data_IF_489536585922
#
_entry.id   IF_489536585922
#
_cell.length_a   1.000
_cell.length_b   1.000
_cell.length_c   1.000
_cell.angle_alpha   90.00
_cell.angle_beta   90.00
_cell.angle_gamma   90.00
#
_symmetry.space_group_name_H-M   'P 1'
#
loop_
_entity.id
_entity.type
_entity.pdbx_description
1 polymer ?
#
# COMPACT_ATOMS: atom_id res chain seq x y z
N UNK A 1 -25.98 -18.37 -2.59
CA UNK A 1 -24.60 -17.96 -1.40
C UNK A 1 -24.80 -16.09 -1.05
N UNK A 2 -25.85 -15.61 -0.25
CA UNK A 2 -25.62 -14.52 -0.08
C UNK A 2 -24.31 -13.22 -0.48
N UNK A 3 -24.55 -11.98 -1.09
CA UNK A 3 -22.67 -11.56 -1.76
C UNK A 3 -22.76 -10.92 -0.07
N UNK A 4 -21.54 -11.39 0.75
CA UNK A 4 -21.12 -10.37 1.59
C UNK A 4 -21.29 -9.31 1.35
N UNK A 5 -21.59 -8.36 2.39
CA UNK A 5 -21.45 -6.60 2.28
C UNK A 5 -20.33 -6.86 2.24
N UNK A 6 -19.99 -5.74 1.43
CA UNK A 6 -18.90 -5.60 0.63
C UNK A 6 -18.56 -3.78 0.98
N UNK A 7 -19.25 -3.04 1.23
CA UNK A 7 -19.29 -2.16 2.22
C UNK A 7 -19.71 -1.73 3.75
N UNK A 8 -18.86 -1.65 4.48
CA UNK A 8 -19.23 -1.54 6.08
C UNK A 8 -18.96 -0.40 6.87
N UNK A 9 -19.38 0.11 7.59
CA UNK A 9 -19.13 1.35 8.28
C UNK A 9 -18.82 0.48 10.05
N UNK A 10 -17.79 1.74 10.58
CA UNK A 10 -17.47 0.82 12.23
C UNK A 10 -17.33 2.33 12.12
N UNK A 11 -16.76 1.55 13.75
CA UNK A 11 -16.36 2.91 14.95
C UNK A 11 -18.35 3.77 15.33
N UNK A 12 -17.92 5.15 15.89
CA UNK A 12 -16.50 5.36 16.53
C UNK A 12 -15.70 4.52 17.43
N UNK A 13 -15.89 4.38 18.00
CA UNK A 13 -15.39 3.31 19.03
C UNK A 13 -14.79 2.34 18.51
N UNK A 14 -13.15 2.04 18.52
CA UNK A 14 -12.28 1.12 18.57
C UNK A 14 -11.91 0.60 19.56
N UNK A 15 -11.97 -0.76 19.92
CA UNK A 15 -10.99 -1.54 20.32
C UNK A 15 -10.25 -2.26 19.35
N UNK A 16 -8.42 -2.20 19.79
CA UNK A 16 -7.36 -2.87 19.51
C UNK A 16 -8.22 -4.23 19.41
N UNK A 17 -7.73 -5.10 18.32
CA UNK A 17 -8.13 -6.18 18.34
C UNK A 17 -6.75 -7.34 18.87
N UNK A 18 -7.51 -8.25 19.86
CA UNK A 18 -6.36 -9.39 20.54
C UNK A 18 -5.34 -9.89 19.95
N UNK A 19 -5.48 -10.07 18.95
CA UNK A 19 -4.19 -10.03 18.22
C UNK A 19 -2.71 -8.91 17.51
N UNK A 20 -3.22 -8.03 18.04
CA UNK A 20 -2.36 -6.78 17.96
C UNK A 20 -1.48 -7.46 19.32
N UNK A 21 -1.75 -7.86 20.72
CA UNK A 21 -0.82 -8.04 21.05
C UNK A 21 -0.44 -9.58 21.51
N UNK A 22 0.83 -9.55 22.02
CA UNK A 22 1.76 -10.92 22.46
C UNK A 22 0.66 -11.57 23.06
N UNK A 23 -0.19 -13.13 22.45
CA UNK A 23 -0.25 -14.29 23.35
C UNK A 23 0.66 -15.00 23.97
N UNK A 24 0.77 -15.71 25.02
CA UNK A 24 1.28 -16.18 25.72
C UNK A 24 1.29 -17.89 24.47
N UNK A 25 2.63 -18.22 24.84
CA UNK A 25 2.59 -19.66 23.79
C UNK A 25 2.54 -19.86 22.13
N UNK A 26 2.24 -18.27 21.97
CA UNK A 26 2.13 -18.02 20.73
C UNK A 26 3.56 -18.32 19.97
N UNK A 27 3.74 -19.05 18.82
CA UNK A 27 5.06 -19.34 18.47
C UNK A 27 5.62 -17.91 17.46
N UNK A 28 6.69 -16.78 17.73
CA UNK A 28 7.30 -16.08 17.77
C UNK A 28 7.96 -16.07 16.33
N UNK A 29 7.67 -15.13 15.22
CA UNK A 29 8.56 -15.13 14.03
C UNK A 29 10.22 -14.49 14.12
N UNK A 30 11.05 -14.83 13.46
CA UNK A 30 12.09 -13.66 13.03
C UNK A 30 11.97 -12.96 12.21
N UNK A 31 12.43 -11.81 12.76
CA UNK A 31 12.60 -10.52 11.81
C UNK A 31 14.05 -10.34 11.35
N UNK A 32 14.94 -9.96 9.83
CA UNK A 32 15.98 -9.80 9.50
C UNK A 32 15.70 -8.35 9.26
N UNK A 33 17.01 -7.72 9.05
CA UNK A 33 17.00 -6.50 8.47
C UNK A 33 18.32 -6.16 7.72
N UNK A 34 17.78 -5.69 6.76
CA UNK A 34 19.11 -5.07 5.55
C UNK A 34 18.90 -3.82 4.46
N UNK A 35 20.04 -3.00 4.42
CA UNK A 35 19.90 -1.95 3.72
C UNK A 35 19.91 -1.81 2.23
N UNK A 36 19.19 -1.09 1.60
CA UNK A 36 19.78 -0.86 0.28
C UNK A 36 19.99 0.26 -0.13
N UNK A 37 20.99 0.52 -0.83
CA UNK A 37 22.03 1.96 -0.84
C UNK A 37 21.39 2.24 -2.42
N UNK A 38 20.64 3.46 -2.69
CA UNK A 38 19.87 4.26 -3.71
C UNK A 38 21.02 4.07 -5.08
N UNK A 39 22.15 4.34 -4.55
CA UNK A 39 22.75 4.81 -5.76
C UNK A 39 23.22 3.83 -6.65
N UNK A 40 22.81 2.26 -6.17
CA UNK A 40 22.98 1.31 -7.03
C UNK A 40 21.64 0.97 -7.75
N UNK A 41 20.79 1.52 -7.44
CA UNK A 41 19.42 1.06 -8.04
C UNK A 41 19.31 1.66 -9.49
N UNK A 42 18.41 1.06 -10.38
CA UNK A 42 17.84 1.17 -11.45
C UNK A 42 16.69 1.84 -11.63
N UNK A 43 15.93 1.74 -10.54
CA UNK A 43 14.71 2.34 -10.46
C UNK A 43 14.43 3.76 -9.69
N UNK A 44 15.31 3.86 -8.66
CA UNK A 44 15.17 5.05 -7.99
C UNK A 44 16.64 5.17 -7.21
N UNK A 45 17.39 5.69 -8.36
CA UNK A 45 18.55 5.94 -7.98
C UNK A 45 18.95 7.55 -6.69
N UNK A 46 17.61 8.26 -6.33
CA UNK A 46 17.69 8.81 -5.24
C UNK A 46 17.63 10.16 -6.35
N UNK A 47 16.95 11.20 -5.56
CA UNK A 47 17.00 12.31 -6.64
C UNK A 47 16.56 13.37 -5.05
N UNK A 48 16.93 14.60 -5.30
CA UNK A 48 15.82 15.70 -4.65
C UNK A 48 15.72 16.66 -5.69
N UNK A 49 14.35 17.17 -5.50
CA UNK A 49 13.86 17.85 -6.14
C UNK A 49 13.95 19.66 -6.12
N UNK A 50 14.45 20.53 -6.50
CA UNK A 50 14.58 21.52 -6.12
C UNK A 50 12.99 22.25 -6.24
N UNK A 51 12.48 22.63 -5.31
CA UNK A 51 11.49 23.84 -5.35
C UNK A 51 11.34 24.86 -5.72
N UNK A 52 11.08 25.62 -7.00
CA UNK A 52 11.47 26.65 -7.76
C UNK A 52 9.88 27.24 -7.48
N UNK A 53 10.03 28.21 -7.49
CA UNK A 53 8.83 29.73 -7.25
C UNK A 53 7.66 29.05 -8.40
N UNK A 54 7.97 28.44 -9.35
CA UNK A 54 7.10 28.11 -10.69
C UNK A 54 6.14 26.78 -9.04
N UNK A 55 7.31 25.67 -9.16
CA UNK A 55 6.63 24.23 -8.61
C UNK A 55 6.06 24.68 -7.27
N UNK A 56 6.15 25.66 -6.47
CA UNK A 56 5.14 26.35 -5.46
C UNK A 56 3.83 26.66 -5.78
N UNK A 57 3.76 26.84 -7.43
CA UNK A 57 2.34 27.88 -7.88
C UNK A 57 1.02 26.72 -7.27
N UNK A 58 0.22 27.05 -7.06
CA UNK A 58 -0.90 26.24 -6.08
C UNK A 58 -2.44 26.89 -7.43
N UNK A 59 -3.03 25.77 -7.82
CA UNK A 59 -4.42 26.25 -7.94
C UNK A 59 -5.15 26.99 -7.16
N UNK A 60 -6.63 27.68 -7.67
CA UNK A 60 -7.66 28.00 -6.28
C UNK A 60 -8.02 27.01 -5.15
N UNK A 61 -7.67 25.45 -5.35
CA UNK A 61 -7.93 24.53 -5.07
C UNK A 61 -6.79 23.98 -3.88
N UNK A 62 -5.73 24.33 -4.15
CA UNK A 62 -4.49 24.34 -3.29
C UNK A 62 -3.48 22.84 -3.92
N UNK A 63 -4.03 22.86 -5.59
CA UNK A 63 -3.59 21.71 -6.12
C UNK A 63 -1.99 22.11 -6.80
N UNK A 64 -0.87 21.85 -6.69
CA UNK A 64 0.40 22.05 -7.62
C UNK A 64 -0.18 21.90 -8.89
N UNK A 65 0.02 23.24 -9.74
CA UNK A 65 0.49 24.08 -10.93
C UNK A 65 0.76 22.60 -11.62
N UNK A 66 1.19 22.21 -12.41
CA UNK A 66 2.23 21.42 -13.31
C UNK A 66 3.22 22.24 -13.15
N UNK A 67 4.41 22.13 -13.04
CA UNK A 67 5.88 22.24 -13.49
C UNK A 67 5.86 22.73 -14.86
N UNK A 68 6.05 23.62 -15.40
CA UNK A 68 6.29 23.50 -16.92
C UNK A 68 7.93 22.87 -16.93
N UNK A 69 8.02 21.36 -17.91
CA UNK A 69 8.74 20.41 -17.90
C UNK A 69 10.09 20.75 -17.61
N UNK A 70 10.63 21.63 -16.71
CA UNK A 70 11.81 22.07 -15.60
C UNK A 70 12.20 21.66 -14.43
N UNK A 71 11.36 20.75 -13.50
CA UNK A 71 11.79 20.82 -12.67
C UNK A 71 13.49 20.36 -13.01
N UNK A 72 14.22 20.88 -11.46
CA UNK A 72 15.58 20.40 -11.82
C UNK A 72 15.49 19.19 -10.83
N UNK A 73 16.20 18.49 -11.28
CA UNK A 73 16.66 17.32 -10.08
C UNK A 73 17.76 17.13 -10.07
N UNK A 74 18.20 16.71 -8.94
CA UNK A 74 19.24 16.44 -8.87
C UNK A 74 19.86 15.07 -8.28
N UNK A 75 20.78 14.53 -8.54
CA UNK A 75 21.44 12.72 -7.96
C UNK A 75 21.38 13.19 -6.17
N UNK A 76 20.55 12.71 -5.55
CA UNK A 76 20.78 12.72 -3.89
C UNK A 76 20.28 11.17 -3.27
N UNK A 77 21.53 10.08 -3.50
CA UNK A 77 21.23 8.63 -3.10
C UNK A 77 20.98 8.61 -1.83
N UNK A 78 20.50 8.00 -0.99
CA UNK A 78 19.93 7.52 0.28
C UNK A 78 20.08 6.02 0.32
N UNK A 79 19.99 5.74 1.82
CA UNK A 79 19.70 4.29 1.96
C UNK A 79 18.47 3.81 2.57
N UNK A 80 17.82 2.91 2.10
CA UNK A 80 16.44 2.22 2.87
C UNK A 80 16.59 1.13 3.02
N UNK A 81 15.87 1.14 4.37
CA UNK A 81 15.86 0.04 5.33
C UNK A 81 14.84 -1.27 4.71
N UNK A 82 15.41 -1.94 5.13
CA UNK A 82 13.97 -3.41 4.48
C UNK A 82 14.29 -4.20 5.50
N UNK A 83 12.87 -4.61 5.87
CA UNK A 83 13.04 -5.59 7.64
C UNK A 83 11.95 -6.68 6.75
N UNK A 84 12.42 -8.13 6.93
CA UNK A 84 12.00 -9.36 6.62
C UNK A 84 11.24 -10.22 7.73
N UNK A 85 10.50 -10.34 7.85
CA UNK A 85 9.18 -11.31 9.20
C UNK A 85 9.09 -12.39 8.31
N UNK A 86 9.99 -13.78 9.07
CA UNK A 86 9.69 -15.04 8.73
C UNK A 86 8.64 -15.59 9.89
N UNK A 87 8.05 -16.14 9.67
CA UNK A 87 7.21 -16.70 10.44
C UNK A 87 7.86 -18.06 11.47
N UNK A 88 7.73 -18.51 12.35
CA UNK A 88 7.88 -19.60 13.02
C UNK A 88 7.72 -20.93 12.35
N UNK A 89 6.93 -21.06 12.09
CA UNK A 89 5.97 -22.09 11.10
C UNK A 89 6.67 -22.35 9.82
N UNK A 90 7.73 -21.12 9.17
CA UNK A 90 7.80 -21.59 7.67
C UNK A 90 8.74 -22.55 7.42
N UNK A 91 8.14 -23.69 6.76
CA UNK A 91 8.71 -24.60 5.83
C UNK A 91 10.05 -24.37 5.39
N UNK A 92 11.24 -24.67 5.55
CA UNK A 92 13.15 -24.37 5.05
C UNK A 92 12.15 -24.94 3.28
N UNK A 93 12.18 -24.19 2.15
CA UNK A 93 12.63 -24.69 0.83
C UNK A 93 10.95 -24.79 0.50
N UNK A 94 9.89 -24.22 1.29
CA UNK A 94 8.39 -24.14 1.01
C UNK A 94 8.72 -23.24 0.06
N UNK A 95 7.79 -23.27 -1.17
CA UNK A 95 7.10 -21.15 -1.80
C UNK A 95 6.50 -21.25 -0.89
N UNK A 96 6.87 -19.77 -0.15
CA UNK A 96 5.97 -19.35 1.24
C UNK A 96 5.52 -18.05 0.23
N UNK A 97 4.24 -17.91 0.73
CA UNK A 97 3.23 -16.73 0.40
C UNK A 97 3.76 -15.70 1.18
N UNK A 98 3.61 -14.53 0.51
CA UNK A 98 4.10 -13.09 1.33
C UNK A 98 3.50 -11.63 0.88
N UNK A 99 3.41 -11.24 2.21
CA UNK A 99 3.31 -9.75 1.76
C UNK A 99 3.82 -8.44 1.32
N UNK A 100 4.08 -7.51 0.86
CA UNK A 100 4.79 -6.49 0.57
C UNK A 100 4.04 -5.26 1.58
N UNK A 101 4.95 -4.80 2.45
CA UNK A 101 4.25 -3.75 3.58
C UNK A 101 5.39 -2.08 3.00
N UNK A 102 4.54 -1.47 2.17
CA UNK A 102 4.88 0.53 2.11
C UNK A 102 4.87 0.81 3.05
N UNK A 103 5.72 1.68 3.60
CA UNK A 103 5.88 2.31 4.66
C UNK A 103 6.59 1.71 6.06
N UNK A 104 7.17 0.74 5.32
CA UNK A 104 7.54 -0.96 6.30
C UNK A 104 7.60 -0.41 7.78
N UNK A 105 8.62 0.45 8.47
CA UNK A 105 8.88 0.93 10.16
C UNK A 105 7.71 1.12 10.42
N UNK A 106 6.01 1.83 9.69
CA UNK A 106 5.00 2.11 10.66
C UNK A 106 4.54 0.74 11.14
N UNK A 107 4.60 -0.14 10.28
CA UNK A 107 3.92 -1.41 10.27
C UNK A 107 4.44 -2.77 11.15
N UNK A 108 5.96 -2.53 11.49
CA UNK A 108 7.02 -3.42 11.96
C UNK A 108 6.37 -3.32 13.50
N UNK A 109 5.81 -2.39 14.18
CA UNK A 109 5.30 -2.28 15.38
C UNK A 109 4.09 -3.35 15.83
N UNK A 110 3.48 -3.77 14.91
CA UNK A 110 2.02 -4.51 15.10
C UNK A 110 2.06 -5.63 14.06
N UNK A 111 2.41 -5.57 12.74
CA UNK A 111 2.03 -6.59 12.05
C UNK A 111 2.59 -8.07 12.01
N UNK A 112 3.73 -8.16 12.70
CA UNK A 112 4.59 -9.30 13.13
C UNK A 112 3.78 -10.17 14.09
N UNK A 113 3.29 -9.31 15.20
CA UNK A 113 2.51 -9.81 16.50
C UNK A 113 1.14 -10.65 15.63
N UNK A 114 0.45 -9.77 15.01
CA UNK A 114 -0.41 -9.96 14.21
C UNK A 114 -0.74 -11.13 13.56
N UNK A 115 0.58 -11.13 12.85
CA UNK A 115 1.22 -12.55 11.75
C UNK A 115 1.14 -13.80 12.82
N UNK A 116 1.97 -13.81 14.04
CA UNK A 116 2.45 -14.85 14.82
C UNK A 116 0.70 -15.54 15.12
N UNK A 117 0.05 -14.21 15.91
CA UNK A 117 -1.44 -14.53 16.33
C UNK A 117 -1.75 -15.45 15.06
N UNK A 118 -2.16 -14.92 13.88
CA UNK A 118 -3.58 -15.49 12.83
C UNK A 118 -2.87 -16.70 12.37
N UNK A 119 -1.49 -16.65 12.04
CA UNK A 119 -0.71 -18.05 11.42
C UNK A 119 -0.71 -19.74 13.11
N UNK A 120 -0.42 -18.92 14.07
CA UNK A 120 -0.61 -20.26 15.15
C UNK A 120 -2.30 -20.87 15.46
N UNK A 121 -3.21 -19.71 14.91
CA UNK A 121 -4.48 -20.42 15.04
C UNK A 121 -4.85 -20.62 13.40
N UNK A 122 -3.98 -20.95 12.59
CA UNK A 122 -4.63 -21.38 11.49
C UNK A 122 -5.45 -20.48 10.48
N UNK A 123 -5.48 -19.08 10.87
CA UNK A 123 -6.52 -18.32 10.31
C UNK A 123 -5.95 -18.00 9.00
N UNK A 124 -4.79 -17.59 9.13
CA UNK A 124 -3.96 -17.00 7.17
C UNK A 124 -2.58 -18.26 6.99
N UNK A 125 -2.53 -18.32 6.31
CA UNK A 125 -1.19 -19.20 5.85
C UNK A 125 -0.01 -18.30 6.39
N UNK A 126 0.77 -19.51 7.02
CA UNK A 126 2.58 -19.43 7.17
C UNK A 126 3.24 -18.13 6.57
N UNK A 127 2.76 -16.53 6.25
CA UNK A 127 3.18 -15.73 5.46
C UNK A 127 4.52 -15.33 5.56
N UNK A 128 5.21 -14.79 4.92
CA UNK A 128 6.50 -13.87 4.80
C UNK A 128 6.04 -12.84 4.61
N UNK A 129 6.38 -11.47 5.51
CA UNK A 129 6.43 -10.10 5.38
C UNK A 129 7.47 -9.13 5.23
N UNK A 130 7.21 -8.36 4.17
CA UNK A 130 8.82 -7.63 3.35
C UNK A 130 8.27 -6.14 3.37
N UNK A 131 8.90 -5.79 4.83
CA UNK A 131 8.16 -4.55 4.85
C UNK A 131 9.64 -3.06 4.39
N UNK A 132 9.17 -2.51 3.26
CA UNK A 132 9.97 -1.86 2.88
C UNK A 132 9.42 0.02 2.97
N UNK A 133 10.74 0.53 3.66
CA UNK A 133 10.43 1.63 3.09
C UNK A 133 11.18 2.66 2.38
N UNK A 134 10.37 4.31 2.09
CA UNK A 134 10.48 4.92 0.81
C UNK A 134 11.87 5.52 0.86
N UNK A 135 12.16 6.04 -0.24
CA UNK A 135 13.29 6.80 -0.33
C UNK A 135 13.55 8.57 0.55
N UNK A 136 12.02 8.56 1.55
CA UNK A 136 11.73 9.58 2.78
C UNK A 136 11.80 10.74 2.15
N UNK A 137 11.20 11.53 2.89
CA UNK A 137 10.48 12.52 2.57
C UNK A 137 8.64 12.48 2.25
N UNK A 138 7.96 13.41 2.67
CA UNK A 138 6.28 13.09 2.21
C UNK A 138 5.77 14.20 1.77
N UNK A 139 5.01 13.91 0.58
CA UNK A 139 3.63 15.37 -0.82
C UNK A 139 4.67 15.01 -1.67
N UNK A 140 4.22 15.92 -2.85
CA UNK A 140 4.62 15.82 -3.95
C UNK A 140 5.69 16.49 -4.37
N UNK A 141 6.84 15.80 -5.10
CA UNK A 141 7.91 15.96 -5.40
C UNK A 141 9.23 15.63 -4.48
N UNK A 142 8.19 14.32 -3.57
CA UNK A 142 9.73 14.05 -2.41
C UNK A 142 9.82 12.14 -3.42
N UNK A 143 11.13 11.73 -2.82
CA UNK A 143 11.50 10.55 -3.67
C UNK A 143 10.51 9.35 -3.37
N UNK A 144 9.78 10.05 -1.58
CA UNK A 144 8.64 9.02 -1.62
C UNK A 144 7.40 8.91 -2.83
N UNK A 145 7.41 10.27 -3.32
CA UNK A 145 5.81 10.75 -3.43
C UNK A 145 6.33 10.28 -5.19
N UNK A 146 7.59 10.23 -5.51
CA UNK A 146 8.08 9.85 -6.94
C UNK A 146 7.79 8.24 -7.19
N UNK A 147 8.38 7.41 -5.51
CA UNK A 147 7.69 5.89 -5.39
C UNK A 147 6.35 5.68 -5.91
N UNK A 148 5.81 6.33 -5.02
CA UNK A 148 4.75 5.83 -4.58
C UNK A 148 3.02 5.98 -5.36
N UNK A 149 3.40 7.95 -5.27
CA UNK A 149 2.33 8.37 -5.95
C UNK A 149 2.20 8.81 -7.91
N UNK A 150 3.72 7.53 -8.32
CA UNK A 150 3.61 7.55 -9.79
C UNK A 150 2.20 6.25 -10.05
N UNK A 151 1.52 6.29 -11.41
CA UNK A 151 0.31 6.16 -11.81
C UNK A 151 1.12 5.27 -12.76
N UNK A 152 2.20 3.97 -12.32
CA UNK A 152 3.23 3.10 -13.64
C UNK A 152 3.57 1.97 -12.66
N UNK A 153 4.07 1.17 -13.34
CA UNK A 153 4.64 -0.01 -12.60
C UNK A 153 5.77 -0.19 -12.21
N UNK A 154 6.66 1.05 -12.28
CA UNK A 154 8.02 0.88 -12.42
C UNK A 154 8.10 0.92 -10.46
N UNK A 155 7.52 1.18 -9.55
CA UNK A 155 7.63 0.67 -8.13
C UNK A 155 7.66 -1.28 -8.09
N UNK A 156 6.84 -1.46 -8.68
CA UNK A 156 6.74 -3.27 -9.16
C UNK A 156 7.65 -3.50 -9.46
N UNK A 157 8.38 -3.40 -10.34
CA UNK A 157 9.89 -4.06 -11.05
C UNK A 157 10.62 -3.44 -9.93
N UNK A 158 10.70 -2.04 -9.41
CA UNK A 158 11.87 -2.05 -8.38
C UNK A 158 11.58 -2.91 -7.42
N UNK A 159 10.46 -3.29 -6.73
CA UNK A 159 10.39 -4.75 -5.44
C UNK A 159 10.95 -6.27 -5.81
N UNK A 160 10.62 -6.57 -7.61
CA UNK A 160 10.83 -7.55 -7.87
C UNK A 160 12.13 -7.47 -7.89
N UNK A 161 12.79 -6.97 -8.63
CA UNK A 161 14.39 -6.85 -9.20
C UNK A 161 15.24 -6.64 -8.18
N UNK A 162 15.27 -5.82 -7.55
CA UNK A 162 15.68 -5.73 -6.46
C UNK A 162 15.41 -5.41 -5.04
N UNK A 163 14.40 -5.60 -4.59
CA UNK A 163 14.14 -5.95 -2.74
C UNK A 163 13.82 -7.70 -3.10
N UNK A 164 13.61 -8.46 -3.73
CA UNK A 164 12.88 -9.54 -3.49
C UNK A 164 14.09 -10.66 -3.42
N UNK A 165 15.11 -10.18 -4.49
CA UNK A 165 16.08 -10.88 -4.87
C UNK A 165 17.18 -10.96 -3.32
N UNK A 166 16.76 -9.99 -2.79
CA UNK A 166 17.52 -9.79 -1.30
C UNK A 166 17.14 -10.08 -0.10
N UNK A 167 16.01 -9.93 -0.04
CA UNK A 167 15.19 -10.91 0.56
C UNK A 167 15.39 -12.41 0.43
N UNK A 168 15.19 -12.83 -0.45
CA UNK A 168 16.02 -14.45 -0.82
C UNK A 168 17.19 -14.91 -0.31
N UNK A 169 18.25 -13.84 -0.49
CA UNK A 169 19.53 -14.02 -0.20
C UNK A 169 19.87 -13.79 1.33
N UNK A 170 19.12 -12.88 2.40
CA UNK A 170 19.32 -12.63 3.14
C UNK A 170 18.73 -13.65 4.44
N UNK A 171 17.62 -14.02 4.17
CA UNK A 171 16.80 -15.00 5.13
C UNK A 171 17.01 -16.50 4.22
N UNK A 172 17.46 -17.10 3.31
CA UNK A 172 17.32 -18.25 2.91
C UNK A 172 15.48 -18.64 2.89
N UNK A 173 14.52 -18.06 1.99
CA UNK A 173 13.48 -18.12 2.27
C UNK A 173 13.21 -18.19 0.55
N UNK A 174 12.30 -18.89 0.39
CA UNK A 174 11.26 -19.25 -0.68
C UNK A 174 10.40 -18.73 -1.31
N UNK A 175 10.41 -17.31 -1.78
CA UNK A 175 8.16 -17.11 -2.14
C UNK A 175 8.13 -17.47 -3.16
N UNK A 176 6.76 -17.99 -2.99
CA UNK A 176 6.14 -18.36 -4.15
C UNK A 176 5.99 -17.14 -5.77
N UNK A 177 5.70 -17.60 -6.04
CA UNK A 177 5.24 -17.11 -7.79
C UNK A 177 3.89 -17.29 -8.18
N UNK A 178 3.05 -17.85 -7.33
CA UNK A 178 1.40 -17.85 -7.44
C UNK A 178 0.88 -16.51 -7.13
N UNK A 179 0.25 -15.61 -7.93
CA UNK A 179 -0.11 -14.10 -7.63
C UNK A 179 -1.20 -13.77 -6.50
N UNK A 180 -2.08 -14.96 -6.20
CA UNK A 180 -2.58 -15.26 -5.21
C UNK A 180 -1.88 -15.88 -3.89
N UNK A 181 -0.96 -16.23 -4.10
CA UNK A 181 0.18 -16.02 -2.62
C UNK A 181 1.31 -14.59 -2.04
N UNK A 182 0.35 -13.18 -3.20
CA UNK A 182 1.33 -12.34 -3.20
C UNK A 182 0.54 -11.19 -2.81
N UNK A 183 0.88 -10.82 -1.86
CA UNK A 183 -0.26 -9.43 -1.13
C UNK A 183 0.70 -8.28 -1.30
N UNK A 184 0.11 -6.96 -1.29
CA UNK A 184 1.08 -5.98 -1.21
C UNK A 184 0.02 -4.81 -0.53
N UNK A 185 0.56 -4.28 0.66
CA UNK A 185 -0.57 -3.13 1.83
C UNK A 185 0.50 -1.67 2.11
N UNK A 186 -0.35 -1.08 2.05
CA UNK A 186 0.23 0.28 2.52
C UNK A 186 -0.87 1.51 3.46
N UNK A 187 -0.24 2.24 3.33
CA UNK A 187 -1.10 3.30 4.53
C UNK A 187 -0.54 4.73 3.56
N UNK A 188 -1.71 5.65 3.25
CA UNK A 188 -1.66 6.88 2.42
C UNK A 188 -1.30 6.52 0.84
N UNK A 189 -0.25 7.52 0.30
CA UNK A 189 0.91 7.26 -0.83
C UNK A 189 1.08 5.75 -0.76
N UNK A 190 1.60 5.13 0.19
CA UNK A 190 1.93 3.70 0.14
C UNK A 190 0.67 2.60 -0.03
N UNK A 191 -0.55 3.41 0.60
CA UNK A 191 -1.34 2.02 -0.06
C UNK A 191 -2.31 2.23 -1.76
N UNK A 192 -1.76 3.38 -2.15
CA UNK A 192 -2.05 4.01 -3.58
C UNK A 192 -0.81 2.86 -4.45
N UNK A 193 0.25 3.11 -3.78
CA UNK A 193 1.55 2.01 -4.29
C UNK A 193 1.14 0.70 -4.61
N UNK A 194 0.98 -0.03 -3.21
CA UNK A 194 -0.45 -1.49 -2.79
C UNK A 194 -0.79 -2.02 -4.04
N UNK A 195 -1.80 -0.88 -4.34
CA UNK A 195 -2.68 -0.97 -5.54
C UNK A 195 -2.45 -0.84 -6.88
N UNK A 196 -1.32 0.14 -7.11
CA UNK A 196 -1.22 0.50 -8.28
C UNK A 196 0.05 -0.60 -8.79
N UNK A 197 0.48 -1.58 -7.78
CA UNK A 197 1.49 -2.47 -7.90
C UNK A 197 0.90 -3.63 -8.30
N UNK A 198 -0.51 -4.26 -7.73
CA UNK A 198 -1.27 -4.98 -8.25
C UNK A 198 -1.99 -4.96 -10.00
N UNK A 199 -2.22 -3.15 -9.67
CA UNK A 199 -2.61 -2.43 -11.17
C UNK A 199 -2.38 -3.51 -12.31
N UNK A 200 -0.93 -2.61 -12.02
CA UNK A 200 -0.19 -2.78 -13.29
C UNK A 200 0.48 -4.42 -13.65
N UNK A 201 0.59 -5.09 -12.43
CA UNK A 201 1.36 -6.35 -12.40
C UNK A 201 0.68 -7.29 -12.08
N UNK A 202 -0.95 -7.85 -12.34
CA UNK A 202 -1.90 -8.96 -11.15
C UNK A 202 -1.44 -10.41 -11.78
N UNK A 203 -0.68 -10.38 -12.85
CA UNK A 203 0.39 -11.89 -12.66
C UNK A 203 1.26 -11.88 -11.62
N UNK A 204 1.71 -10.53 -10.87
CA UNK A 204 2.55 -10.68 -9.87
C UNK A 204 2.08 -10.18 -8.40
N UNK A 205 0.77 -9.67 -8.35
CA UNK A 205 0.19 -9.65 -7.30
C UNK A 205 -1.05 -9.72 -7.17
N UNK A 206 -1.97 -10.86 -6.23
CA UNK A 206 -3.42 -10.87 -6.29
C UNK A 206 -4.01 -10.85 -5.31
N UNK A 207 -3.57 -9.56 -4.43
CA UNK A 207 -4.27 -9.16 -3.25
C UNK A 207 -3.63 -7.67 -2.89
N UNK A 208 -4.82 -6.61 -2.51
CA UNK A 208 -4.47 -5.38 -1.80
C UNK A 208 -5.21 -5.22 -0.59
N UNK A 209 -4.08 -4.47 0.09
CA UNK A 209 -4.63 -4.09 1.91
C UNK A 209 -4.55 -2.64 1.88
N UNK A 210 -5.48 -2.08 1.43
CA UNK A 210 -5.27 -0.17 1.57
C UNK A 210 -5.81 0.33 2.73
N UNK A 211 -5.01 1.38 3.27
CA UNK A 211 -5.26 2.30 4.20
C UNK A 211 -5.47 3.86 4.16
N UNK A 212 -6.49 4.09 4.11
CA UNK A 212 -6.25 5.62 3.63
C UNK A 212 -6.09 6.35 2.59
N UNK A 213 -5.91 4.96 1.58
CA UNK A 213 -5.35 5.48 0.14
C UNK A 213 -5.75 6.79 -0.51
N UNK A 214 -4.24 7.52 -0.90
CA UNK A 214 -3.96 8.31 -1.76
C UNK A 214 -4.08 8.22 -3.27
N UNK A 215 -5.28 7.85 -3.46
CA UNK A 215 -6.41 7.95 -4.95
C UNK A 215 -6.83 9.17 -5.20
N UNK A 216 -6.20 10.45 -4.96
CA UNK A 216 -5.98 11.69 -5.65
C UNK A 216 -5.17 12.30 -6.79
N UNK A 217 -5.12 13.41 -6.70
CA UNK A 217 -4.06 14.26 -7.67
C UNK A 217 -2.90 14.21 -6.60
N UNK A 218 -2.42 13.82 -6.94
CA UNK A 218 -0.55 13.54 -5.83
C UNK A 218 0.51 13.00 -6.59
N UNK A 219 0.44 12.89 -8.01
CA UNK A 219 1.54 12.39 -8.87
C UNK A 219 2.22 13.84 -9.46
N UNK A 220 3.35 13.61 -8.76
CA UNK A 220 4.42 15.17 -9.50
C UNK A 220 6.32 13.93 -10.05
N UNK A 221 6.84 14.49 -11.32
CA UNK A 221 5.71 14.96 -12.22
C UNK A 221 4.09 14.80 -12.74
N UNK A 222 3.47 15.39 -13.18
CA UNK A 222 2.30 15.08 -13.93
C UNK A 222 2.66 14.29 -15.00
N UNK A 223 2.11 13.25 -15.68
CA UNK A 223 1.96 12.45 -16.64
C UNK A 223 1.01 12.74 -17.21
N UNK A 224 1.06 13.08 -18.61
CA UNK A 224 0.00 13.48 -19.66
C UNK A 224 -1.32 12.34 -19.78
N UNK A 225 -0.73 10.61 -19.78
CA UNK A 225 -1.65 9.82 -19.38
C UNK A 225 -2.60 9.65 -18.63
N UNK A 226 -2.24 10.41 -17.24
CA UNK A 226 -2.66 10.46 -15.58
C UNK A 226 -2.42 11.97 -15.28
N UNK A 227 -3.30 12.58 -15.78
CA UNK A 227 -3.04 14.19 -15.35
C UNK A 227 -3.60 14.74 -14.28
N UNK A 228 -4.45 13.67 -13.54
CA UNK A 228 -5.17 13.80 -12.09
C UNK A 228 -4.36 12.65 -11.04
N UNK A 229 -3.12 12.03 -11.76
CA UNK A 229 -2.31 10.91 -10.61
C UNK A 229 -3.33 9.75 -10.56
N UNK A 230 -3.40 9.81 -8.89
CA UNK A 230 -3.96 7.88 -8.58
C UNK A 230 -5.64 8.87 -8.60
N UNK A 231 -6.10 9.50 -9.03
CA UNK A 231 -7.61 10.13 -9.34
C UNK A 231 -8.32 9.43 -10.41
N UNK A 232 -7.55 9.21 -11.27
CA UNK A 232 -7.77 8.64 -12.56
C UNK A 232 -8.30 7.28 -12.40
N UNK A 233 -7.98 6.33 -11.53
CA UNK A 233 -8.24 5.18 -11.38
C UNK A 233 -9.52 4.58 -11.27
N UNK A 234 -10.31 5.69 -10.33
CA UNK A 234 -11.36 5.62 -9.91
C UNK A 234 -12.21 6.78 -11.13
N UNK A 235 -12.33 7.61 -11.43
CA UNK A 235 -12.19 8.05 -12.51
C UNK A 235 -12.69 7.86 -13.90
N UNK A 236 -11.92 7.04 -14.68
CA UNK A 236 -11.74 6.10 -15.69
C UNK A 236 -11.30 4.76 -15.95
N UNK A 237 -10.08 4.68 -15.56
CA UNK A 237 -8.80 3.60 -16.10
C UNK A 237 -9.73 2.20 -15.34
N UNK A 238 -10.24 1.80 -14.25
CA UNK A 238 -10.93 1.07 -13.81
C UNK A 238 -12.15 0.68 -14.65
N UNK A 239 -12.98 1.78 -14.91
CA UNK A 239 -14.44 1.22 -16.11
C UNK A 239 -13.70 1.06 -17.08
N UNK A 240 -12.49 1.58 -18.01
CA UNK A 240 -12.09 1.17 -19.15
C UNK A 240 -11.23 -0.05 -19.50
N UNK A 241 -10.75 -0.33 -18.37
CA UNK A 241 -9.74 -1.79 -18.45
C UNK A 241 -10.29 -3.11 -18.44
N UNK A 242 -9.72 -3.55 -18.90
CA UNK A 242 -10.90 -5.42 -18.50
C UNK A 242 -10.36 -5.95 -17.09
N UNK A 243 -11.31 -6.48 -16.04
CA UNK A 243 -11.08 -6.78 -15.05
C UNK A 243 -10.14 -7.61 -14.68
N UNK A 244 -9.47 -6.98 -13.60
CA UNK A 244 -7.92 -7.83 -13.36
C UNK A 244 -8.24 -8.94 -12.10
N UNK A 245 -7.30 -9.40 -12.31
CA UNK A 245 -7.86 -10.86 -11.39
C UNK A 245 -7.26 -10.62 -9.63
N UNK A 246 -7.45 -8.97 -9.05
CA UNK A 246 -6.96 -8.61 -7.75
C UNK A 246 -8.02 -8.90 -6.99
N UNK A 247 -8.37 -9.16 -5.78
CA UNK A 247 -9.26 -8.62 -4.42
C UNK A 247 -8.60 -7.10 -3.92
N UNK A 248 -8.75 -6.73 -3.29
CA UNK A 248 -8.66 -5.64 -2.46
C UNK A 248 -9.67 -5.47 -0.72
N UNK A 249 -8.94 -4.89 0.06
CA UNK A 249 -9.57 -4.71 1.56
C UNK A 249 -8.85 -3.68 1.39
N UNK A 250 -10.13 -2.27 1.77
CA UNK A 250 -9.63 -1.05 2.07
C UNK A 250 -10.52 -0.17 2.89
N UNK A 251 -9.55 0.60 3.78
CA UNK A 251 -10.26 1.44 4.46
C UNK A 251 -10.36 2.92 4.46
N UNK A 252 -10.99 4.07 4.86
CA UNK A 252 -10.72 5.56 5.38
C UNK A 252 -11.37 6.11 6.41
N UNK A 253 -10.63 6.91 7.04
CA UNK A 253 -11.21 7.64 8.01
C UNK A 253 -12.82 8.64 7.53
N UNK A 254 -13.90 9.03 8.08
CA UNK A 254 -15.11 9.83 7.81
C UNK A 254 -14.16 11.04 8.18
N UNK A 255 -13.46 11.20 8.43
CA UNK A 255 -12.30 12.75 8.70
C UNK A 255 -11.10 12.35 8.31
N UNK A 256 -10.65 11.41 7.19
CA UNK A 256 -9.59 11.93 6.95
C UNK A 256 -9.37 12.84 5.73
N UNK A 257 -7.76 13.18 5.40
CA UNK A 257 -7.10 14.46 4.57
C UNK A 257 -8.50 14.85 3.55
N UNK A 258 -9.14 16.45 3.81
CA UNK A 258 -9.70 17.16 3.00
C UNK A 258 -10.66 16.68 3.21
N UNK A 259 -11.84 15.78 4.20
CA UNK A 259 -12.73 15.14 3.72
C UNK A 259 -13.82 16.30 3.66
N UNK A 260 -13.70 17.77 3.72
CA UNK A 260 -14.76 18.71 4.11
C UNK A 260 -14.60 19.80 2.44
N UNK A 261 -13.22 19.18 1.51
CA UNK A 261 -12.96 19.94 0.43
C UNK A 261 -14.00 19.10 -1.17
N UNK A 262 -14.36 20.30 -1.63
CA UNK A 262 -15.06 19.68 -3.21
C UNK A 262 -14.56 18.98 -3.99
N UNK A 263 -15.24 17.91 -4.44
CA UNK A 263 -14.59 17.40 -5.45
C UNK A 263 -13.61 17.89 -6.53
N UNK A 264 -13.58 19.08 -7.05
CA UNK A 264 -13.26 19.88 -7.96
C UNK A 264 -11.46 20.31 -7.41
N UNK A 265 -11.24 20.23 -6.24
CA UNK A 265 -9.84 20.13 -5.76
C UNK A 265 -9.36 18.46 -5.97
N UNK A 266 -9.66 17.62 -6.31
CA UNK A 266 -9.00 16.32 -6.41
C UNK A 266 -8.75 15.67 -5.18
N UNK A 267 -8.61 16.41 -4.01
CA UNK A 267 -8.17 15.92 -2.95
C UNK A 267 -8.97 15.73 -1.69
N UNK A 268 -10.26 15.17 -1.80
CA UNK A 268 -10.79 14.60 -0.73
C UNK A 268 -10.84 13.00 -0.26
N UNK A 269 -9.74 12.69 0.23
CA UNK A 269 -9.20 11.32 0.47
C UNK A 269 -11.03 10.67 1.04
N UNK A 270 -11.82 11.01 1.78
CA UNK A 270 -13.11 9.68 1.88
C UNK A 270 -13.72 10.09 0.48
N UNK A 271 -14.19 11.03 -0.12
CA UNK A 271 -14.37 11.13 -1.25
C UNK A 271 -13.79 9.90 -2.70
N UNK A 272 -12.81 10.64 -2.79
CA UNK A 272 -11.60 8.99 -3.46
C UNK A 272 -11.58 8.01 -3.07
N UNK A 273 -12.04 7.79 -1.72
CA UNK A 273 -11.94 6.08 -1.51
C UNK A 273 -12.88 5.68 -1.95
N UNK A 274 -14.01 6.26 -1.57
CA UNK A 274 -15.76 6.29 -1.76
C UNK A 274 -15.88 5.91 -3.46
N UNK A 275 -15.52 6.79 -4.19
CA UNK A 275 -15.53 6.80 -5.40
C UNK A 275 -14.29 5.37 -6.05
N UNK A 276 -13.25 4.88 -5.28
CA UNK A 276 -12.72 3.47 -5.65
C UNK A 276 -13.52 2.48 -5.80
N UNK A 277 -14.40 2.82 -4.35
CA UNK A 277 -14.93 1.05 -4.01
C UNK A 277 -16.30 1.39 -4.76
N UNK A 278 -16.92 2.21 -5.48
CA UNK A 278 -17.96 2.03 -6.00
C UNK A 278 -17.67 1.81 -8.08
N UNK A 279 -16.38 2.03 -8.12
CA UNK A 279 -15.73 1.82 -9.75
C UNK A 279 -15.59 0.27 -9.23
N UNK A 280 -14.39 -0.05 -8.38
CA UNK A 280 -14.70 -1.15 -7.87
C UNK A 280 -15.72 -2.48 -7.97
N UNK A 281 -16.43 -1.83 -7.49
CA UNK A 281 -18.27 -2.39 -7.60
C UNK A 281 -18.77 -2.58 -8.65
N UNK A 282 -18.57 -1.49 -9.12
CA UNK A 282 -19.27 -1.34 -11.05
C UNK A 282 -18.65 -2.56 -12.05
N UNK A 283 -17.28 -2.64 -11.66
CA UNK A 283 -16.77 -3.46 -12.40
C UNK A 283 -17.05 -4.72 -11.80
N UNK A 284 -17.42 -4.87 -10.65
CA UNK A 284 -17.53 -6.45 -10.42
C UNK A 284 -16.27 -7.51 -9.36
N UNK A 285 -15.43 -6.49 -8.95
CA UNK A 285 -14.03 -7.07 -8.17
C UNK A 285 -14.62 -7.72 -6.87
N UNK A 286 -13.45 -8.12 -6.62
CA UNK A 286 -14.02 -9.06 -5.27
C UNK A 286 -13.35 -7.93 -4.18
N UNK A 287 -13.80 -7.36 -3.52
CA UNK A 287 -13.62 -5.99 -2.71
C UNK A 287 -14.15 -5.91 -1.15
N UNK A 288 -13.63 -5.08 -0.32
CA UNK A 288 -14.02 -4.70 1.16
C UNK A 288 -13.72 -3.18 1.06
N UNK A 289 -14.77 -2.10 1.62
CA UNK A 289 -14.83 -0.78 1.12
C UNK A 289 -15.16 -0.90 3.25
N UNK A 290 -14.60 -0.18 4.00
CA UNK A 290 -14.53 0.33 5.17
C UNK A 290 -14.61 1.64 5.32
N UNK A 291 -15.65 2.51 5.70
CA UNK A 291 -15.74 3.98 6.29
C UNK A 291 -15.32 3.84 8.01
N UNK A 292 -14.50 4.42 8.39
CA UNK A 292 -14.26 4.30 9.62
C UNK A 292 -14.66 5.91 10.31
N UNK A 293 -15.83 5.84 10.84
CA UNK A 293 -16.71 6.61 11.53
C UNK A 293 -15.66 7.72 12.58
N UNK A 294 -15.40 8.78 12.61
CA UNK A 294 -14.82 9.65 13.16
C UNK A 294 -12.95 9.54 13.07
N UNK A 295 -12.59 8.71 12.32
CA UNK A 295 -11.65 8.60 12.12
C UNK A 295 -10.73 9.71 11.49
N UNK A 296 -9.45 10.03 11.61
CA UNK A 296 -8.73 10.43 10.64
C UNK A 296 -7.82 9.92 10.18
N UNK A 297 -6.88 10.70 9.23
CA UNK A 297 -5.98 10.01 8.28
C UNK A 297 -4.97 8.87 8.89
N UNK A 298 -5.17 7.77 8.27
CA UNK A 298 -4.54 6.69 8.92
C UNK A 298 -4.11 6.22 10.44
N UNK A 299 -5.61 6.56 10.94
CA UNK A 299 -5.85 6.47 11.97
C UNK A 299 -5.13 5.04 12.61
N UNK A 300 -4.46 5.34 13.67
CA UNK A 300 -3.99 3.51 14.01
C UNK A 300 -5.21 3.13 15.33
N UNK A 301 -6.10 3.37 15.63
CA UNK A 301 -7.00 2.44 16.54
C UNK A 301 -7.43 1.77 15.38
N UNK A 302 -8.05 2.39 14.30
CA UNK A 302 -8.67 2.06 12.89
C UNK A 302 -7.97 0.36 12.17
N UNK A 303 -6.41 1.05 11.90
CA UNK A 303 -5.31 -0.29 12.13
C UNK A 303 -5.60 -0.96 12.80
N UNK A 304 -5.47 -0.91 14.02
CA UNK A 304 -5.56 -2.50 15.22
C UNK A 304 -6.96 -2.69 15.20
N UNK A 305 -7.75 -2.20 15.26
CA UNK A 305 -9.16 -2.67 15.20
C UNK A 305 -9.37 -3.69 13.86
N UNK A 306 -9.15 -3.24 12.71
CA UNK A 306 -9.34 -4.16 11.91
C UNK A 306 -8.44 -5.03 11.03
N UNK A 307 -6.84 -4.55 11.25
CA UNK A 307 -5.72 -5.63 10.32
C UNK A 307 -6.15 -7.08 10.80
N UNK A 308 -6.45 -7.53 11.61
CA UNK A 308 -6.70 -9.09 11.80
C UNK A 308 -7.40 -9.33 10.95
N UNK A 309 -8.78 -8.64 10.75
CA UNK A 309 -10.10 -9.54 10.43
C UNK A 309 -9.43 -8.84 8.85
N UNK A 310 -9.09 -8.03 8.22
CA UNK A 310 -8.69 -7.22 7.03
C UNK A 310 -7.84 -8.37 6.15
N UNK A 311 -6.86 -9.19 7.40
CA UNK A 311 -5.96 -10.34 7.12
C UNK A 311 -6.51 -11.42 6.86
N UNK A 312 -7.31 -12.31 7.34
CA UNK A 312 -7.97 -12.95 7.16
C UNK A 312 -8.96 -12.91 5.81
N UNK A 313 -9.53 -12.03 5.65
CA UNK A 313 -10.27 -11.79 4.94
C UNK A 313 -9.59 -11.65 3.38
N UNK A 314 -8.17 -11.34 2.88
CA UNK A 314 -7.48 -11.40 2.33
C UNK A 314 -6.83 -12.29 1.78
N UNK A 315 -6.73 -12.97 2.46
CA UNK A 315 -6.05 -14.87 2.26
C UNK A 315 -7.03 -15.77 2.27
N UNK A 316 -8.34 -15.16 2.37
CA UNK A 316 -9.19 -16.70 2.20
C UNK A 316 -9.36 -17.05 1.43
N UNK A 317 -9.62 -18.31 1.52
CA UNK A 317 -9.63 -19.92 0.48
C UNK A 317 -8.16 -19.84 -0.42
N UNK A 318 -6.58 -19.24 -0.24
CA UNK A 318 -5.84 -19.40 -0.15
C UNK A 318 -5.18 -20.75 0.98
N UNK A 319 -4.92 -21.59 -0.01
CA UNK A 319 -4.09 -22.60 1.20
C UNK A 319 -2.69 -23.92 0.65
#
# INVERSE_FOLDING_TARGET
MAAAESDLVIGPDYAPAPETRVAAGVPVGAVTAFTLYSGDSKFYPGIARIENAITRRRDPYGNRIAAAAHEQSMPLPYTRTVWVYVPRQYERGSAAPFLVAQDGYGYMKVLPRVLDNLVAQKRIPALVAVFVDSGGGDAQGSERGLEYDTVSGRYSDFIEAEVLPRVVAETGVTLTSDPNGRATMGASSGAAAAFTMAWFHPERYGKVLSYSGTFVNQQSPPDPATPRGAWEYHDHLIAQAAKKPIRIWMAVGEKDLHFDDPEETWHNWPLANARMAAALKAKGYDYRYVLAKGAGHVDPRVTEATLPGALEWLWRGYR
#
